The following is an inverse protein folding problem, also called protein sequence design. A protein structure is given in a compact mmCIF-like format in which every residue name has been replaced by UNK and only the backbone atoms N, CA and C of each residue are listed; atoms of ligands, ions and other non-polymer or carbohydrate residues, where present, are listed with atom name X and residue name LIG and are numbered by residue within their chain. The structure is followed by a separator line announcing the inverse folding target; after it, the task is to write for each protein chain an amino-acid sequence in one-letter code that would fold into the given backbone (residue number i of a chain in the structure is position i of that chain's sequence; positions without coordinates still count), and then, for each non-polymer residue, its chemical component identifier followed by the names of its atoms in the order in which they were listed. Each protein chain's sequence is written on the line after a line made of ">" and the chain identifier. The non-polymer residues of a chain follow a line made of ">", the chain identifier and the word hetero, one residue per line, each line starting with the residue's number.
data_IF_484944987176
#
_entry.id   IF_484944987176
#
_cell.length_a   1.000
_cell.length_b   1.000
_cell.length_c   1.000
_cell.angle_alpha   90.00
_cell.angle_beta   90.00
_cell.angle_gamma   90.00
#
_symmetry.space_group_name_H-M   'P 1'
#
loop_
_entity.id
_entity.type
_entity.pdbx_description
1 polymer ?
#
# COMPACT_ATOMS: atom_id res chain seq x y z
N UNK A 1 -3.47 -32.94 -24.93
CA UNK A 1 -3.01 -31.79 -23.66
C UNK A 1 -4.25 -30.99 -23.45
N UNK A 2 -4.71 -31.61 -22.71
CA UNK A 2 -6.29 -30.83 -22.19
C UNK A 2 -6.84 -31.59 -21.23
N UNK A 3 -6.19 -31.37 -19.89
CA UNK A 3 -6.85 -31.67 -18.95
C UNK A 3 -5.78 -30.82 -17.57
N UNK A 4 -6.55 -29.30 -17.55
CA UNK A 4 -6.03 -28.78 -16.43
C UNK A 4 -7.55 -28.13 -15.66
N UNK A 5 -8.95 -28.39 -16.01
CA UNK A 5 -9.77 -27.52 -15.15
C UNK A 5 -10.46 -28.68 -14.28
N UNK A 6 -9.76 -28.94 -13.19
CA UNK A 6 -10.67 -29.64 -11.93
C UNK A 6 -9.73 -29.68 -10.20
N UNK A 7 -9.56 -27.60 -10.13
CA UNK A 7 -9.31 -27.97 -8.56
C UNK A 7 -9.59 -26.99 -7.78
N UNK A 8 -11.07 -25.78 -7.77
CA UNK A 8 -11.71 -25.16 -7.00
C UNK A 8 -13.29 -25.34 -7.03
N UNK A 9 -13.53 -26.66 -6.56
CA UNK A 9 -14.81 -26.83 -5.78
C UNK A 9 -15.24 -27.93 -5.06
N UNK A 10 -13.88 -27.36 -3.63
CA UNK A 10 -13.97 -28.33 -2.69
C UNK A 10 -13.65 -27.19 -1.33
N UNK A 11 -14.65 -25.85 -1.30
CA UNK A 11 -15.05 -25.23 -0.15
C UNK A 11 -16.56 -24.50 0.36
N UNK A 12 -17.30 -25.49 0.40
CA UNK A 12 -18.69 -24.98 0.75
C UNK A 12 -19.13 -25.81 1.32
N UNK A 13 -19.03 -26.59 2.10
CA UNK A 13 -19.48 -27.60 3.02
C UNK A 13 -19.92 -27.97 4.66
N UNK A 14 -18.82 -26.79 5.04
CA UNK A 14 -17.97 -27.13 6.12
C UNK A 14 -19.35 -26.22 7.46
N UNK A 15 -20.47 -25.63 7.27
CA UNK A 15 -20.43 -25.01 7.70
C UNK A 15 -21.89 -24.98 8.43
N UNK A 16 -22.80 -25.86 8.18
CA UNK A 16 -24.16 -27.16 8.43
C UNK A 16 -24.08 -27.67 9.58
N UNK A 17 -22.88 -27.77 10.07
CA UNK A 17 -23.16 -29.09 11.35
C UNK A 17 -23.21 -28.76 12.79
N UNK A 18 -24.03 -27.67 12.85
CA UNK A 18 -24.34 -27.34 14.12
C UNK A 18 -26.22 -26.73 15.03
N UNK A 19 -27.08 -27.30 13.83
CA UNK A 19 -28.11 -27.18 13.94
C UNK A 19 -29.24 -28.37 14.54
N UNK A 20 -28.54 -29.81 15.60
CA UNK A 20 -28.88 -30.79 15.17
C UNK A 20 -29.39 -31.63 16.79
N UNK A 21 -30.14 -30.07 17.58
CA UNK A 21 -30.45 -30.44 18.66
C UNK A 21 -31.53 -29.63 19.52
N UNK A 22 -32.37 -29.52 18.65
CA UNK A 22 -33.72 -28.41 19.06
C UNK A 22 -35.11 -28.91 18.23
N UNK A 23 -34.88 -29.81 17.29
CA UNK A 23 -36.46 -30.36 16.78
C UNK A 23 -37.23 -31.16 17.61
N UNK A 24 -38.22 -31.20 18.66
CA UNK A 24 -39.50 -32.32 19.02
C UNK A 24 -39.96 -31.80 18.16
N UNK A 25 -40.19 -33.26 17.79
CA UNK A 25 -41.22 -33.26 16.87
C UNK A 25 -42.87 -33.38 16.94
N UNK A 26 -43.02 -33.80 18.29
CA UNK A 26 -43.96 -33.35 18.67
C UNK A 26 -44.59 -31.91 19.00
N UNK A 27 -43.73 -31.13 19.38
CA UNK A 27 -44.25 -29.65 19.40
C UNK A 27 -44.84 -28.79 18.10
N UNK A 28 -44.23 -29.62 17.06
CA UNK A 28 -44.82 -28.99 15.50
C UNK A 28 -45.90 -29.28 15.14
N UNK A 29 -46.55 -30.56 15.65
CA UNK A 29 -47.76 -31.06 15.85
C UNK A 29 -49.02 -30.18 15.85
N UNK A 30 -48.98 -29.02 16.68
CA UNK A 30 -50.05 -28.12 17.09
C UNK A 30 -49.69 -27.15 17.11
N UNK A 31 -48.51 -26.28 16.13
CA UNK A 31 -48.19 -25.04 15.26
C UNK A 31 -49.67 -24.70 14.76
N UNK A 32 -50.29 -24.00 14.56
CA UNK A 32 -50.90 -23.18 13.26
C UNK A 32 -50.27 -22.68 12.64
N UNK A 33 -49.97 -22.48 11.36
CA UNK A 33 -49.32 -21.56 10.71
C UNK A 33 -49.71 -20.28 10.78
N UNK A 34 -49.56 -19.99 11.84
CA UNK A 34 -49.89 -18.05 11.65
C UNK A 34 -49.26 -17.80 10.07
N UNK A 35 -50.36 -17.57 9.48
CA UNK A 35 -50.00 -16.40 8.53
C UNK A 35 -48.90 -15.41 8.56
N UNK A 36 -47.71 -15.19 7.73
CA UNK A 36 -47.42 -14.16 7.98
C UNK A 36 -47.84 -12.89 7.36
N UNK A 37 -48.14 -12.04 8.81
CA UNK A 37 -48.60 -11.18 8.86
C UNK A 37 -47.47 -9.72 7.79
N UNK A 38 -48.12 -9.18 6.13
CA UNK A 38 -47.13 -8.57 6.21
C UNK A 38 -46.64 -7.35 7.12
N UNK A 39 -44.85 -7.44 7.63
CA UNK A 39 -44.85 -6.12 8.69
C UNK A 39 -44.69 -4.71 7.64
N UNK A 40 -45.42 -4.38 7.13
CA UNK A 40 -45.50 -2.91 6.51
C UNK A 40 -44.33 -2.48 7.40
N UNK A 41 -43.04 -2.19 6.62
CA UNK A 41 -42.14 -1.65 7.14
C UNK A 41 -42.04 -0.39 7.35
N UNK A 42 -41.86 0.46 8.46
CA UNK A 42 -42.26 1.65 9.08
C UNK A 42 -41.54 2.58 8.28
N UNK A 43 -42.51 4.03 7.61
CA UNK A 43 -41.55 4.82 7.02
C UNK A 43 -40.14 5.06 7.22
N UNK A 44 -39.84 4.86 8.88
CA UNK A 44 -38.23 4.98 8.68
C UNK A 44 -37.51 3.85 8.46
N UNK A 45 -38.14 2.46 8.63
CA UNK A 45 -37.16 1.53 8.39
C UNK A 45 -36.91 1.43 6.32
N UNK A 46 -38.12 2.37 5.90
CA UNK A 46 -38.00 2.55 3.99
C UNK A 46 -36.72 3.57 3.85
N UNK A 47 -36.69 4.06 4.77
CA UNK A 47 -35.58 5.21 4.52
C UNK A 47 -34.13 4.68 4.72
N UNK A 48 -34.21 3.75 5.92
CA UNK A 48 -33.11 3.48 6.39
C UNK A 48 -32.70 1.68 5.12
N UNK A 49 -33.58 1.20 4.66
CA UNK A 49 -33.37 0.73 3.49
C UNK A 49 -32.52 0.75 2.10
N UNK A 50 -33.29 2.53 1.83
CA UNK A 50 -32.76 2.84 0.37
C UNK A 50 -31.35 3.52 0.84
N UNK A 51 -31.11 3.98 1.88
CA UNK A 51 -29.70 4.38 2.18
C UNK A 51 -28.55 3.39 2.01
N UNK A 52 -28.99 1.78 2.78
CA UNK A 52 -28.20 0.61 2.69
C UNK A 52 -28.10 0.27 1.34
N UNK A 53 -29.12 0.46 0.20
CA UNK A 53 -29.07 0.32 -1.16
C UNK A 53 -28.12 0.87 -1.91
N UNK A 54 -28.25 2.81 -1.56
CA UNK A 54 -27.33 3.48 -1.82
C UNK A 54 -25.58 3.40 -1.72
N UNK A 55 -25.55 2.98 -0.45
CA UNK A 55 -24.07 2.49 0.01
C UNK A 55 -23.96 1.18 -0.62
N UNK A 56 -24.31 0.26 -0.29
CA UNK A 56 -23.89 -0.89 -1.62
C UNK A 56 -23.72 -1.10 -2.96
N UNK A 57 -24.61 0.02 -3.54
CA UNK A 57 -24.17 0.40 -4.83
C UNK A 57 -22.47 1.02 -5.14
N UNK A 58 -22.66 2.24 -3.32
CA UNK A 58 -21.64 2.86 -3.94
C UNK A 58 -20.20 1.77 -3.62
N UNK A 59 -19.71 0.71 -2.45
CA UNK A 59 -19.16 0.44 -1.90
C UNK A 59 -18.72 -0.86 -3.41
N UNK A 60 -19.75 -1.57 -4.10
CA UNK A 60 -19.72 -2.49 -5.44
C UNK A 60 -18.66 -1.22 -6.59
N UNK A 61 -18.98 -0.04 -6.61
CA UNK A 61 -18.50 0.82 -7.52
C UNK A 61 -16.96 1.08 -7.30
N UNK A 62 -16.71 1.19 -5.74
CA UNK A 62 -15.37 1.18 -5.15
C UNK A 62 -14.80 -0.08 -5.24
N UNK A 63 -15.09 -1.15 -4.85
CA UNK A 63 -14.11 -2.37 -5.17
C UNK A 63 -13.69 -2.27 -6.76
N UNK A 64 -14.55 -2.20 -8.11
CA UNK A 64 -14.40 -2.00 -9.08
C UNK A 64 -12.95 -1.27 -9.45
N UNK A 65 -13.17 -0.32 -8.86
CA UNK A 65 -11.83 0.78 -8.79
C UNK A 65 -10.85 0.55 -8.21
N UNK A 66 -10.58 -0.34 -7.08
CA UNK A 66 -9.25 -0.55 -6.67
C UNK A 66 -8.91 -1.89 -7.07
N UNK A 67 -9.82 -3.01 -7.91
CA UNK A 67 -9.10 -4.04 -8.76
C UNK A 67 -8.51 -3.21 -10.23
N UNK A 68 -9.14 -2.10 -10.81
CA UNK A 68 -8.67 -1.51 -11.67
C UNK A 68 -7.54 -1.06 -11.12
N UNK A 69 -6.94 -0.31 -10.18
CA UNK A 69 -5.56 0.51 -9.66
C UNK A 69 -4.96 -0.79 -9.68
N UNK A 70 -5.07 -2.14 -9.15
CA UNK A 70 -4.27 -2.97 -8.50
C UNK A 70 -3.75 -3.48 -9.79
N UNK A 71 -4.48 -3.36 -10.35
CA UNK A 71 -3.93 -4.14 -12.44
C UNK A 71 -2.90 -2.93 -12.93
N UNK A 72 -3.33 -1.50 -12.86
CA UNK A 72 -2.59 -0.29 -13.01
C UNK A 72 -1.69 -0.61 -11.78
N UNK A 73 -0.71 -2.02 -11.69
CA UNK A 73 1.27 -1.77 -10.96
C UNK A 73 1.14 0.04 -11.01
N UNK A 74 1.25 0.53 -9.49
CA UNK A 74 1.93 1.38 -9.30
C UNK A 74 3.00 2.46 -10.25
N UNK A 75 2.39 3.57 -10.29
CA UNK A 75 3.59 5.05 -10.24
C UNK A 75 3.57 5.29 -11.60
N UNK A 76 3.18 6.35 -12.34
CA UNK A 76 3.65 7.33 -12.95
C UNK A 76 4.49 8.10 -12.11
N UNK A 77 5.91 7.29 -11.79
CA UNK A 77 6.76 8.49 -11.67
C UNK A 77 7.18 8.82 -12.86
N UNK A 78 6.94 9.98 -13.12
CA UNK A 78 7.50 11.23 -14.10
C UNK A 78 8.91 10.69 -14.46
N UNK A 79 9.47 9.71 -15.12
CA UNK A 79 10.75 9.84 -15.79
C UNK A 79 10.94 10.25 -17.74
N UNK A 80 9.96 10.93 -17.51
CA UNK A 80 10.26 11.86 -18.72
C UNK A 80 12.03 12.02 -18.56
N UNK A 81 12.87 11.66 -19.48
CA UNK A 81 13.97 11.39 -19.52
C UNK A 81 14.35 13.01 -19.63
N UNK A 82 14.51 13.71 -18.47
CA UNK A 82 14.58 15.04 -17.88
C UNK A 82 16.43 14.93 -18.23
N UNK A 83 17.04 15.75 -18.83
CA UNK A 83 18.32 15.62 -19.19
C UNK A 83 19.07 16.30 -17.58
N UNK A 84 19.09 14.92 -16.59
CA UNK A 84 19.98 15.31 -15.40
C UNK A 84 21.09 16.27 -15.41
N UNK A 85 21.02 17.28 -15.51
CA UNK A 85 21.84 18.45 -15.05
C UNK A 85 22.33 19.09 -13.84
N UNK A 86 23.59 18.57 -13.75
CA UNK A 86 24.63 19.08 -12.28
C UNK A 86 24.25 20.69 -12.13
N UNK A 87 23.70 20.80 -10.64
CA UNK A 87 23.42 22.20 -10.50
C UNK A 87 25.17 22.62 -10.10
N UNK A 88 25.72 21.71 -9.98
CA UNK A 88 27.43 22.35 -9.68
C UNK A 88 28.25 22.59 -10.74
N UNK A 89 28.05 21.55 -11.25
CA UNK A 89 29.29 21.91 -12.83
C UNK A 89 28.93 21.73 -14.20
N UNK A 90 26.86 22.00 -14.25
CA UNK A 90 26.19 22.26 -15.32
C UNK A 90 26.58 20.64 -16.39
N UNK A 91 26.93 19.91 -15.91
CA UNK A 91 27.19 18.64 -17.12
C UNK A 91 25.90 17.65 -16.82
N UNK A 92 25.36 17.31 -18.30
CA UNK A 92 24.57 15.84 -18.14
C UNK A 92 25.09 14.76 -17.26
N UNK A 93 24.27 14.00 -16.89
CA UNK A 93 24.51 12.92 -16.55
C UNK A 93 24.13 12.65 -15.03
N UNK A 94 24.58 13.57 -14.18
CA UNK A 94 24.52 13.23 -12.63
C UNK A 94 24.16 14.41 -11.81
N UNK A 95 23.82 14.27 -10.78
CA UNK A 95 23.15 15.66 -9.80
C UNK A 95 24.58 16.13 -9.23
N UNK A 96 23.89 16.75 -8.24
CA UNK A 96 25.33 17.82 -7.75
C UNK A 96 25.75 16.74 -5.95
N UNK A 97 24.63 16.06 -5.80
CA UNK A 97 25.05 14.86 -4.92
C UNK A 97 26.63 14.10 -5.63
N UNK A 98 26.11 13.16 -6.89
CA UNK A 98 27.26 12.58 -7.48
C UNK A 98 28.42 13.56 -7.87
N UNK A 99 28.54 14.35 -8.48
CA UNK A 99 29.55 15.68 -8.87
C UNK A 99 31.04 15.13 -8.35
N UNK A 100 31.45 14.75 -9.62
CA UNK A 100 33.22 14.21 -9.09
C UNK A 100 33.63 15.63 -8.76
N UNK A 101 33.60 16.20 -9.70
CA UNK A 101 34.34 17.39 -9.61
C UNK A 101 34.14 18.67 -7.90
N UNK A 102 33.13 18.29 -7.23
CA UNK A 102 32.60 18.66 -5.70
C UNK A 102 33.31 17.62 -4.80
N UNK A 103 33.68 16.37 -5.08
CA UNK A 103 34.38 15.37 -4.53
C UNK A 103 35.64 15.57 -4.42
N UNK A 104 35.95 16.17 -5.60
CA UNK A 104 37.67 16.57 -5.60
C UNK A 104 37.66 18.05 -4.77
N UNK A 105 37.12 18.59 -4.67
CA UNK A 105 37.27 19.66 -4.17
C UNK A 105 37.44 19.96 -3.08
N UNK A 106 36.30 18.95 -2.22
CA UNK A 106 35.98 18.78 -0.69
C UNK A 106 37.71 17.96 -0.33
N UNK A 107 38.02 17.03 -1.26
CA UNK A 107 39.43 16.22 -0.80
C UNK A 107 40.47 17.34 -0.95
N UNK A 108 40.66 18.21 -1.85
CA UNK A 108 41.78 19.42 -2.03
C UNK A 108 41.69 20.20 -0.66
N UNK A 109 40.47 20.57 -0.42
CA UNK A 109 40.32 21.23 1.12
C UNK A 109 40.60 20.61 1.97
N UNK A 110 40.55 19.32 2.34
CA UNK A 110 41.25 18.57 3.33
C UNK A 110 42.37 18.08 3.25
N UNK A 111 43.19 18.05 2.04
CA UNK A 111 44.28 17.81 1.55
C UNK A 111 45.43 18.50 2.65
N UNK A 112 45.84 18.01 3.62
CA UNK A 112 47.07 18.56 4.54
C UNK A 112 48.99 19.25 3.68
N UNK A 113 48.59 18.24 2.58
CA UNK A 113 49.48 18.74 1.85
C UNK A 113 49.64 20.08 0.80
N UNK A 114 48.35 20.55 0.81
CA UNK A 114 47.82 21.78 0.09
C UNK A 114 47.94 23.52 0.73
N UNK A 115 47.94 23.23 1.74
CA UNK A 115 48.38 24.39 2.37
C UNK A 115 49.84 24.74 2.84
N UNK A 116 50.13 25.75 2.79
CA UNK A 116 51.23 26.24 2.51
C UNK A 116 51.75 26.34 4.00
N UNK A 117 53.44 25.56 4.04
CA UNK A 117 53.79 25.55 5.14
C UNK A 117 54.40 26.89 6.20
N UNK A 118 53.70 26.82 7.34
CA UNK A 118 54.12 28.04 7.59
C UNK A 118 54.83 28.06 9.16
N UNK A 119 56.31 28.65 9.16
CA UNK A 119 56.96 28.43 10.33
C UNK A 119 56.01 28.81 11.75
N UNK A 120 56.41 28.03 12.58
CA UNK A 120 56.02 28.10 14.33
C UNK A 120 54.69 27.78 14.04
N UNK A 121 53.95 26.72 13.27
CA UNK A 121 52.41 26.41 13.52
C UNK A 121 53.04 24.81 14.08
N UNK A 122 52.15 24.19 15.19
CA UNK A 122 52.28 23.21 15.16
C UNK A 122 51.29 22.23 14.44
N UNK A 123 51.69 20.83 14.15
CA UNK A 123 50.88 20.02 12.81
C UNK A 123 49.32 19.87 13.13
N UNK A 124 48.34 20.05 12.17
CA UNK A 124 47.19 19.87 12.75
C UNK A 124 46.87 18.75 13.02
N UNK A 125 46.28 18.10 13.70
CA UNK A 125 46.09 17.14 14.45
C UNK A 125 44.44 17.05 13.88
N UNK A 126 43.84 16.20 13.20
CA UNK A 126 42.50 16.09 12.86
C UNK A 126 41.67 15.23 14.15
N UNK A 127 40.50 15.42 14.12
CA UNK A 127 39.79 15.62 15.48
C UNK A 127 39.54 13.73 15.27
N UNK A 128 39.28 13.49 16.17
CA UNK A 128 38.76 11.86 16.34
C UNK A 128 37.76 11.55 15.52
N UNK A 129 38.27 10.58 14.59
CA UNK A 129 36.80 10.62 13.86
C UNK A 129 35.56 9.11 14.62
N UNK A 130 34.51 9.66 14.77
CA UNK A 130 34.00 8.24 15.35
C UNK A 130 33.15 7.35 14.25
N UNK A 131 33.94 5.98 14.27
CA UNK A 131 32.89 5.61 13.27
C UNK A 131 31.26 4.71 13.37
N UNK A 132 30.69 5.35 14.24
CA UNK A 132 29.66 5.36 14.17
C UNK A 132 28.47 6.38 13.75
N UNK A 133 28.30 6.20 12.42
CA UNK A 133 27.32 6.39 11.85
C UNK A 133 27.04 5.56 10.59
#
# INVERSE_FOLDING_TARGET
>A
MVEEENLIQEESTELNAMEVMGNNPFLTAMAVPAKPVPEIPSPQTQVMVEAVQKLTETISALQLKVEALEKRGGGQKHSEPREIRCFFCNRVGHIQRDCRTRRNQQRQQLDPRSVPFVPGQPPFRPPPHNPGN
#
